data_IF_712405361557
#
_entry.id   IF_712405361557
#
_cell.length_a   1.000
_cell.length_b   1.000
_cell.length_c   1.000
_cell.angle_alpha   90.00
_cell.angle_beta   90.00
_cell.angle_gamma   90.00
#
_symmetry.space_group_name_H-M   'P 1'
#
loop_
_entity.id
_entity.type
_entity.pdbx_description
1 polymer ?
#
# COMPACT_ATOMS: atom_id res chain seq x y z
N UNK A 1 16.34 8.82 7.83
CA UNK A 1 15.65 7.77 6.87
C UNK A 1 16.07 6.05 7.10
N UNK A 2 17.85 5.89 6.88
CA UNK A 2 18.44 4.97 7.32
C UNK A 2 18.07 4.35 8.66
N UNK A 3 17.74 4.90 9.58
CA UNK A 3 17.82 4.34 11.40
C UNK A 3 16.39 3.73 10.84
N UNK A 4 14.99 4.31 10.53
CA UNK A 4 14.03 3.51 10.33
C UNK A 4 13.88 2.09 9.16
N UNK A 5 15.15 2.09 8.53
CA UNK A 5 15.01 0.39 7.85
C UNK A 5 16.11 -0.60 8.54
N UNK A 6 16.99 0.14 9.97
CA UNK A 6 17.70 -1.19 10.27
C UNK A 6 18.13 -0.98 12.10
N UNK A 7 17.52 -0.37 12.30
CA UNK A 7 17.02 0.48 14.13
C UNK A 7 16.16 -0.71 14.72
N UNK A 8 15.89 -1.17 15.60
CA UNK A 8 14.99 -2.29 16.22
C UNK A 8 14.46 -1.43 17.28
N UNK A 9 14.90 -0.59 18.19
CA UNK A 9 14.43 0.47 18.93
C UNK A 9 13.59 1.55 18.41
N UNK A 10 14.41 2.23 17.35
CA UNK A 10 13.50 3.19 16.30
C UNK A 10 12.05 2.71 15.92
N UNK A 11 12.39 1.82 15.52
CA UNK A 11 11.46 1.04 14.85
C UNK A 11 10.05 0.25 15.70
N UNK A 12 10.28 -0.54 16.96
CA UNK A 12 9.52 -0.52 18.05
C UNK A 12 8.94 0.76 18.50
N UNK A 13 9.97 1.67 18.70
CA UNK A 13 9.04 2.92 19.42
C UNK A 13 8.18 3.51 18.22
N UNK A 14 8.45 3.50 17.65
CA UNK A 14 7.77 4.21 16.20
C UNK A 14 6.07 3.48 16.14
N UNK A 15 6.55 2.20 16.16
CA UNK A 15 4.88 1.51 15.86
C UNK A 15 4.43 0.34 17.12
N UNK A 16 5.34 0.26 18.33
CA UNK A 16 4.40 0.10 19.45
C UNK A 16 4.39 0.60 20.33
N UNK A 17 4.91 2.12 20.97
CA UNK A 17 4.93 2.93 21.62
C UNK A 17 6.56 2.74 22.73
N UNK A 18 6.09 2.81 24.36
CA UNK A 18 7.13 2.89 24.60
C UNK A 18 7.23 1.99 25.87
N UNK A 19 8.29 1.24 25.91
CA UNK A 19 8.48 -0.29 26.63
C UNK A 19 8.54 -0.05 27.93
N UNK A 20 7.96 -0.61 28.54
CA UNK A 20 7.24 -0.68 30.38
C UNK A 20 6.06 0.15 30.16
N UNK A 21 5.89 1.16 29.24
CA UNK A 21 4.12 1.54 29.48
C UNK A 21 3.23 1.23 28.44
N UNK A 22 3.71 0.55 26.87
CA UNK A 22 2.89 0.54 25.59
C UNK A 22 3.19 -1.07 25.64
N UNK A 23 4.04 -1.57 25.99
CA UNK A 23 4.88 -2.97 25.61
C UNK A 23 5.50 -3.32 26.83
N UNK A 24 5.59 -4.63 26.21
CA UNK A 24 6.67 -5.35 27.10
C UNK A 24 7.44 -6.46 26.37
N UNK A 25 9.06 -6.85 26.63
CA UNK A 25 9.58 -7.74 26.44
C UNK A 25 9.42 -8.86 27.17
N UNK A 26 8.71 -9.88 26.82
CA UNK A 26 8.86 -11.41 27.63
C UNK A 26 10.39 -12.04 27.35
N UNK A 27 9.78 -13.21 28.66
CA UNK A 27 10.94 -13.98 28.34
C UNK A 27 11.45 -14.94 27.51
N UNK A 28 10.63 -14.92 26.35
CA UNK A 28 11.02 -15.37 24.96
C UNK A 28 11.32 -14.03 23.89
N UNK A 29 11.33 -13.45 24.67
CA UNK A 29 12.11 -12.04 23.78
C UNK A 29 11.31 -11.25 22.73
N UNK A 30 9.82 -11.96 22.89
CA UNK A 30 8.95 -11.01 22.08
C UNK A 30 7.86 -9.79 22.73
N UNK A 31 7.11 -9.55 22.09
CA UNK A 31 6.41 -8.04 22.82
C UNK A 31 5.42 -8.52 22.87
N UNK A 32 4.32 -8.14 23.94
CA UNK A 32 3.03 -8.24 24.54
C UNK A 32 2.60 -7.26 25.39
N UNK A 33 1.77 -7.21 25.64
CA UNK A 33 1.29 -6.02 26.40
C UNK A 33 1.44 -6.35 28.16
N UNK A 34 1.65 -5.06 28.82
CA UNK A 34 1.91 -5.09 29.86
C UNK A 34 0.75 -5.65 30.84
N UNK A 35 0.68 -5.88 31.96
CA UNK A 35 -0.42 -6.91 32.71
C UNK A 35 -1.68 -6.52 32.98
N UNK A 36 -2.76 -6.72 32.62
CA UNK A 36 -4.33 -6.12 32.35
C UNK A 36 -4.39 -5.06 31.28
N UNK A 37 -3.34 -4.99 30.48
CA UNK A 37 -3.52 -4.04 29.67
C UNK A 37 -3.52 -4.95 28.28
N UNK A 38 -4.53 -4.03 26.96
CA UNK A 38 -4.53 -4.79 25.35
C UNK A 38 -4.14 -3.24 24.89
N UNK A 39 -4.24 -3.63 23.20
CA UNK A 39 -4.25 -2.81 21.67
C UNK A 39 -5.62 -1.37 22.11
N UNK A 40 -6.34 -1.67 23.35
CA UNK A 40 -7.45 -0.70 22.95
C UNK A 40 -7.34 0.38 24.45
N UNK A 41 -6.21 -0.31 25.20
CA UNK A 41 -6.14 0.36 26.84
C UNK A 41 -4.33 0.52 27.09
N UNK A 42 -3.74 0.71 26.20
CA UNK A 42 -2.15 1.65 26.56
C UNK A 42 -2.15 2.59 25.70
N UNK A 43 -1.64 3.19 26.01
CA UNK A 43 -0.92 4.93 25.43
C UNK A 43 -0.77 5.01 24.01
N UNK A 44 -0.29 4.33 23.49
CA UNK A 44 0.25 4.34 22.09
C UNK A 44 0.14 2.87 21.27
N UNK A 45 -0.54 2.68 20.27
CA UNK A 45 -0.19 1.35 19.13
C UNK A 45 -0.64 1.74 18.03
N UNK A 46 0.41 1.84 16.97
CA UNK A 46 -0.04 2.53 15.54
C UNK A 46 -0.56 0.69 15.11
N UNK A 47 0.51 -0.24 15.32
CA UNK A 47 -0.26 -1.41 14.55
C UNK A 47 0.20 -1.70 13.19
N UNK A 48 0.79 -0.70 12.55
CA UNK A 48 0.79 -0.61 10.77
C UNK A 48 2.13 -0.42 10.34
N UNK A 49 2.63 -1.80 10.74
CA UNK A 49 4.46 -2.34 10.42
C UNK A 49 4.32 -2.00 8.74
N UNK A 50 3.09 -2.56 8.56
CA UNK A 50 3.07 -2.69 6.96
C UNK A 50 2.99 -1.50 5.87
N UNK A 51 2.83 -0.33 7.00
CA UNK A 51 3.43 1.14 6.10
C UNK A 51 4.65 1.76 6.58
N UNK A 52 4.89 0.98 7.48
CA UNK A 52 6.71 1.67 7.95
C UNK A 52 7.37 0.86 6.62
N UNK A 53 8.93 1.65 6.75
CA UNK A 53 9.88 1.59 5.84
C UNK A 53 10.21 0.18 5.78
N UNK A 54 10.53 -0.83 6.46
CA UNK A 54 10.68 -1.90 6.97
C UNK A 54 10.41 -2.47 8.74
N UNK A 55 9.19 -3.17 8.42
CA UNK A 55 8.63 -3.84 9.62
C UNK A 55 9.63 -5.27 10.29
N UNK A 56 10.36 -5.75 8.90
CA UNK A 56 11.04 -7.16 9.30
C UNK A 56 12.10 -6.82 10.55
N UNK A 57 12.94 -5.72 10.66
CA UNK A 57 13.11 -5.09 12.17
C UNK A 57 12.59 -5.05 13.11
N UNK A 58 11.44 -4.74 13.09
CA UNK A 58 10.48 -4.78 14.72
C UNK A 58 10.41 -5.81 15.47
N UNK A 59 11.08 -5.88 16.55
CA UNK A 59 10.72 -6.99 17.64
C UNK A 59 9.19 -7.45 17.34
N UNK A 60 8.68 -8.93 17.31
CA UNK A 60 7.72 -9.57 16.71
C UNK A 60 6.46 -9.76 18.20
N UNK A 61 5.75 -10.03 17.79
CA UNK A 61 4.14 -9.79 19.21
C UNK A 61 4.20 -11.63 19.20
N UNK A 62 4.26 -11.74 20.54
CA UNK A 62 3.87 -13.19 20.80
C UNK A 62 2.19 -14.01 20.45
N UNK A 63 1.68 -13.38 19.85
CA UNK A 63 0.77 -13.48 18.94
C UNK A 63 0.98 -14.17 17.79
N UNK A 64 1.98 -13.22 17.32
CA UNK A 64 2.52 -13.88 15.84
C UNK A 64 3.87 -14.99 15.75
N UNK A 65 4.54 -15.24 16.90
CA UNK A 65 5.77 -16.35 17.10
C UNK A 65 6.62 -15.19 16.60
N UNK A 66 7.84 -16.39 16.89
CA UNK A 66 9.05 -15.51 16.97
C UNK A 66 9.56 -15.39 15.76
N UNK A 67 8.79 -16.79 14.98
CA UNK A 67 9.79 -17.09 13.32
C UNK A 67 8.89 -16.26 11.90
N UNK A 68 7.97 -15.40 12.34
CA UNK A 68 6.84 -14.58 11.63
C UNK A 68 7.78 -13.69 10.53
N UNK A 69 9.21 -13.42 10.56
CA UNK A 69 9.64 -12.64 9.41
C UNK A 69 10.26 -14.01 8.91
N UNK A 70 10.94 -14.85 9.05
CA UNK A 70 11.43 -15.87 8.31
C UNK A 70 10.37 -16.37 7.94
N UNK A 71 8.79 -16.66 8.30
CA UNK A 71 7.64 -17.01 7.06
C UNK A 71 7.73 -16.18 6.34
N UNK A 72 7.84 -15.16 6.38
CA UNK A 72 7.08 -13.71 5.94
C UNK A 72 8.20 -13.40 4.54
N UNK A 73 9.43 -13.58 4.67
CA UNK A 73 10.86 -13.54 3.55
C UNK A 73 10.35 -15.15 2.82
N UNK A 74 10.15 -16.42 3.70
CA UNK A 74 10.18 -17.46 2.98
C UNK A 74 9.12 -17.41 1.92
N UNK A 75 8.25 -16.77 2.26
CA UNK A 75 6.55 -16.42 1.50
C UNK A 75 7.08 -15.84 0.30
N UNK A 76 7.69 -14.26 0.57
CA UNK A 76 8.45 -13.72 -0.87
C UNK A 76 9.01 -14.41 -1.61
N UNK A 77 9.87 -15.14 -1.11
CA UNK A 77 10.76 -16.21 -1.87
C UNK A 77 9.66 -17.44 -3.33
N UNK A 78 8.49 -17.34 -2.92
CA UNK A 78 7.98 -18.06 -3.72
C UNK A 78 7.08 -16.98 -4.35
N UNK A 79 6.74 -15.92 -4.41
CA UNK A 79 6.05 -14.90 -5.37
C UNK A 79 6.81 -15.22 -6.75
N UNK A 80 5.82 -15.42 -7.53
CA UNK A 80 5.92 -15.49 -8.78
C UNK A 80 6.09 -13.52 -9.28
N UNK A 81 7.08 -13.36 -10.03
CA UNK A 81 7.89 -11.88 -10.40
C UNK A 81 6.77 -12.13 -11.73
N UNK A 82 5.82 -10.74 -11.81
CA UNK A 82 5.78 -10.17 -13.10
C UNK A 82 6.63 -9.67 -13.78
N UNK A 83 6.15 -10.61 -15.11
CA UNK A 83 6.78 -10.16 -16.66
C UNK A 83 7.04 -9.02 -16.79
N UNK A 84 6.09 -7.72 -16.42
CA UNK A 84 6.24 -6.39 -16.62
C UNK A 84 7.08 -5.93 -15.48
N UNK A 85 7.57 -6.57 -14.46
CA UNK A 85 8.49 -5.67 -13.68
C UNK A 85 9.37 -5.10 -14.09
N UNK A 86 9.76 -3.68 -13.85
CA UNK A 86 10.76 -2.89 -14.30
C UNK A 86 10.09 -1.79 -15.42
N UNK A 87 8.70 -2.20 -16.18
CA UNK A 87 8.37 -1.13 -16.94
C UNK A 87 7.39 0.04 -16.28
N UNK A 88 7.89 0.94 -17.12
CA UNK A 88 7.77 2.54 -16.54
C UNK A 88 6.82 3.21 -17.87
N UNK A 89 5.38 3.09 -17.76
CA UNK A 89 4.57 4.18 -18.83
C UNK A 89 5.10 5.42 -19.05
N UNK A 90 5.06 5.48 -20.30
CA UNK A 90 5.52 6.84 -20.37
C UNK A 90 3.99 7.82 -21.08
N UNK A 91 3.66 8.72 -20.39
CA UNK A 91 2.11 9.29 -20.41
C UNK A 91 2.43 10.44 -21.51
N UNK A 92 3.73 10.05 -22.08
CA UNK A 92 4.21 11.54 -23.02
C UNK A 92 3.10 11.35 -24.43
N UNK A 93 3.00 10.67 -25.07
CA UNK A 93 2.29 10.34 -26.27
C UNK A 93 0.91 10.80 -26.11
N UNK A 94 0.31 9.95 -25.12
CA UNK A 94 -0.89 10.47 -24.86
C UNK A 94 -1.71 11.46 -23.68
N UNK A 95 -0.77 12.78 -23.51
CA UNK A 95 -0.90 13.43 -22.49
C UNK A 95 -1.95 14.32 -21.96
N UNK A 96 -2.64 14.65 -23.88
CA UNK A 96 -4.02 15.43 -23.70
C UNK A 96 -5.20 14.70 -23.54
N UNK A 97 -4.86 12.92 -23.74
CA UNK A 97 -6.23 12.44 -23.03
C UNK A 97 -6.15 12.05 -21.84
N UNK A 98 -4.92 11.81 -21.35
CA UNK A 98 -5.37 11.75 -19.75
C UNK A 98 -5.70 12.99 -19.00
N UNK A 99 -4.98 14.09 -20.03
CA UNK A 99 -5.73 15.70 -18.95
C UNK A 99 -7.56 15.18 -19.29
N UNK A 100 -8.04 15.29 -20.59
CA UNK A 100 -9.27 15.15 -21.03
C UNK A 100 -10.51 14.41 -20.23
N UNK A 101 -9.75 12.74 -19.74
CA UNK A 101 -9.94 11.77 -18.67
C UNK A 101 -10.15 11.96 -17.65
N UNK A 102 -9.34 12.90 -16.94
CA UNK A 102 -9.38 13.19 -15.71
C UNK A 102 -10.16 14.02 -15.28
N UNK A 103 -10.29 15.20 -16.40
CA UNK A 103 -11.85 16.42 -16.54
C UNK A 103 -12.65 15.85 -15.91
N UNK A 104 -13.40 14.81 -17.16
CA UNK A 104 -14.07 13.65 -16.85
C UNK A 104 -14.42 12.84 -15.60
N UNK A 105 -13.63 12.87 -15.71
CA UNK A 105 -13.72 11.77 -13.48
C UNK A 105 -14.20 12.71 -13.19
N UNK A 106 -13.22 14.04 -12.77
CA UNK A 106 -13.52 14.94 -11.45
C UNK A 106 -14.88 15.48 -11.56
N UNK A 107 -15.47 15.39 -12.28
CA UNK A 107 -16.98 16.36 -12.74
C UNK A 107 -18.03 15.57 -11.73
N UNK A 108 -17.27 14.00 -11.59
CA UNK A 108 -18.29 13.21 -10.81
C UNK A 108 -17.82 12.68 -9.51
N UNK A 109 -16.18 12.19 -9.35
CA UNK A 109 -15.80 11.90 -8.46
C UNK A 109 -16.44 12.40 -7.01
N UNK A 110 -15.48 13.36 -6.81
CA UNK A 110 -16.31 13.98 -5.45
C UNK A 110 -17.66 14.01 -4.82
N UNK A 111 -18.92 14.29 -5.74
CA UNK A 111 -19.73 13.90 -5.89
C UNK A 111 -20.70 12.57 -5.45
N UNK A 112 -19.59 11.34 -6.12
CA UNK A 112 -19.86 9.84 -5.82
C UNK A 112 -19.19 9.91 -4.38
N UNK A 113 -18.12 9.76 -4.43
CA UNK A 113 -17.39 9.43 -2.92
C UNK A 113 -18.39 9.83 -1.83
N UNK A 114 -18.80 11.05 -1.70
CA UNK A 114 -19.69 11.48 -0.59
C UNK A 114 -20.96 11.41 -0.63
N UNK A 115 -21.56 10.81 -1.71
CA UNK A 115 -23.13 10.15 -1.66
C UNK A 115 -23.85 11.56 -1.94
N UNK A 116 -23.63 12.13 -2.78
CA UNK A 116 -24.30 13.19 -3.29
C UNK A 116 -24.87 13.05 -4.55
N UNK A 117 -24.46 12.29 -5.02
CA UNK A 117 -25.22 11.70 -6.46
C UNK A 117 -25.18 10.48 -6.55
N UNK A 118 -26.43 9.85 -7.08
CA UNK A 118 -27.10 8.13 -7.22
C UNK A 118 -25.84 7.71 -8.21
N UNK A 119 -24.91 6.23 -7.41
CA UNK A 119 -23.79 5.81 -8.60
C UNK A 119 -24.58 4.92 -9.68
N UNK A 120 -25.82 4.57 -9.29
CA UNK A 120 -25.97 3.81 -10.29
C UNK A 120 -26.75 4.98 -11.80
N UNK A 121 -27.01 5.99 -11.23
CA UNK A 121 -27.22 7.11 -12.78
C UNK A 121 -25.87 7.37 -13.11
N UNK A 122 -24.69 7.88 -12.21
CA UNK A 122 -23.93 8.55 -12.27
C UNK A 122 -22.29 7.67 -13.24
N UNK A 123 -22.45 6.66 -12.55
CA UNK A 123 -21.39 5.68 -13.00
C UNK A 123 -21.32 5.70 -14.16
N UNK A 124 -22.58 5.47 -14.67
CA UNK A 124 -22.30 5.01 -16.75
C UNK A 124 -22.06 6.45 -17.38
N UNK A 125 -22.97 7.38 -17.23
CA UNK A 125 -22.46 8.91 -17.90
C UNK A 125 -20.41 8.79 -17.15
N UNK A 126 -20.36 8.89 -16.47
CA UNK A 126 -18.91 9.05 -16.41
C UNK A 126 -18.55 8.41 -17.29
N UNK A 127 -18.60 6.93 -17.07
CA UNK A 127 -17.60 5.67 -18.30
C UNK A 127 -17.62 6.48 -19.67
N UNK A 128 -18.99 7.09 -19.88
CA UNK A 128 -19.17 7.15 -21.36
C UNK A 128 -18.82 8.52 -21.30
N UNK A 129 -18.41 9.43 -20.76
CA UNK A 129 -17.53 10.79 -20.95
C UNK A 129 -16.12 10.51 -21.01
N UNK A 130 -15.89 9.58 -20.39
CA UNK A 130 -14.35 9.20 -20.01
C UNK A 130 -13.95 8.41 -21.59
N UNK A 131 -14.74 7.72 -21.97
CA UNK A 131 -14.66 6.73 -23.42
C UNK A 131 -14.46 7.96 -24.73
N UNK A 132 -15.52 8.78 -24.76
CA UNK A 132 -15.55 9.78 -25.36
C UNK A 132 -13.93 10.37 -25.09
N UNK A 133 -13.90 11.19 -23.82
CA UNK A 133 -12.17 11.72 -23.66
C UNK A 133 -11.13 11.16 -24.40
N UNK A 134 -11.38 9.61 -24.95
CA UNK A 134 -10.09 9.05 -24.96
C UNK A 134 -9.19 8.14 -24.34
N UNK A 135 -10.42 7.48 -23.42
CA UNK A 135 -9.43 6.68 -22.63
C UNK A 135 -9.37 5.09 -22.97
N UNK A 136 -10.15 4.45 -24.71
CA UNK A 136 -9.38 3.79 -25.16
C UNK A 136 -7.84 3.76 -25.71
N UNK A 137 -7.34 5.30 -25.89
CA UNK A 137 -6.50 5.42 -26.84
C UNK A 137 -5.30 5.69 -25.70
N UNK A 138 -5.44 5.89 -24.74
CA UNK A 138 -4.60 5.97 -23.27
C UNK A 138 -4.17 4.24 -23.07
N UNK A 139 -5.55 3.24 -22.87
CA UNK A 139 -5.11 1.65 -22.83
C UNK A 139 -4.24 1.18 -23.82
N UNK A 140 -4.59 1.81 -24.95
CA UNK A 140 -3.80 1.09 -26.23
C UNK A 140 -2.36 1.29 -26.37
N UNK A 141 -1.83 2.94 -26.24
CA UNK A 141 -1.04 3.11 -25.99
C UNK A 141 0.21 2.21 -24.24
N UNK A 142 -0.79 2.36 -23.33
CA UNK A 142 -0.11 1.11 -22.23
C UNK A 142 0.61 0.14 -22.58
N UNK A 143 -0.49 -0.51 -23.15
CA UNK A 143 -0.62 -1.73 -23.85
C UNK A 143 0.83 -1.61 -24.56
N UNK A 144 1.03 -0.87 -25.56
CA UNK A 144 1.67 -0.90 -26.67
C UNK A 144 3.20 -0.96 -26.16
N UNK A 145 3.34 0.18 -25.27
CA UNK A 145 4.67 0.21 -24.58
C UNK A 145 5.07 -1.52 -23.33
N UNK A 146 3.81 -1.76 -23.14
CA UNK A 146 4.41 -2.94 -22.11
C UNK A 146 4.59 -4.20 -22.99
N UNK A 147 4.17 -4.07 -24.34
CA UNK A 147 4.64 -5.06 -25.39
C UNK A 147 5.86 -5.07 -25.85
N UNK A 148 6.50 -3.68 -26.33
CA UNK A 148 7.74 -3.74 -26.30
C UNK A 148 8.37 -3.67 -25.77
N UNK A 149 8.37 -3.28 -24.21
CA UNK A 149 9.00 -3.51 -23.25
C UNK A 149 9.43 -5.40 -23.33
N UNK A 150 8.46 -6.23 -23.08
CA UNK A 150 8.18 -7.72 -22.86
C UNK A 150 9.32 -8.29 -24.04
N UNK A 151 9.15 -7.44 -25.32
CA UNK A 151 9.82 -8.01 -26.37
C UNK A 151 11.37 -7.83 -26.68
N UNK A 152 11.48 -6.79 -25.42
CA UNK A 152 13.13 -5.87 -25.34
C UNK A 152 13.83 -7.28 -24.35
N UNK A 153 13.04 -7.93 -23.91
CA UNK A 153 13.61 -8.68 -22.55
C UNK A 153 14.10 -10.15 -23.03
#
# INVERSE_FOLDING_TARGET
LSLIMTDTDIMNLLNWGIEGEDYIVNEDGLLDYPEGKDASTVGYHLGAGWILPNQLVCTPWVTDGADIYEKIIAYNDTAVISKAMGHNFDPAPVQDEIAAVNNATEKYYKALVVGAIDPAEYIPIMKEEREAAGLQTIIDEAQRQLDAYLESK
#
